data_IF_934098720981
#
_entry.id   IF_934098720981
#
_cell.length_a   1.000
_cell.length_b   1.000
_cell.length_c   1.000
_cell.angle_alpha   90.00
_cell.angle_beta   90.00
_cell.angle_gamma   90.00
#
_symmetry.space_group_name_H-M   'P 1'
#
loop_
_entity.id
_entity.type
_entity.pdbx_description
1 polymer ?
#
# COMPACT_ATOMS: atom_id res chain seq x y z
N UNK A 1 -18.72 -30.74 -13.66
CA UNK A 1 -18.53 -29.69 -12.78
C UNK A 1 -16.48 -29.41 -12.71
N UNK A 2 -16.16 -30.81 -12.64
CA UNK A 2 -14.32 -30.68 -13.00
C UNK A 2 -14.19 -29.90 -13.69
N UNK A 3 -14.42 -29.54 -15.25
CA UNK A 3 -14.03 -28.64 -15.65
C UNK A 3 -14.86 -27.02 -15.42
N UNK A 4 -15.39 -26.49 -14.87
CA UNK A 4 -15.32 -25.44 -14.34
C UNK A 4 -14.71 -25.26 -13.35
N UNK A 5 -14.32 -26.01 -11.87
CA UNK A 5 -13.44 -25.92 -11.34
C UNK A 5 -11.88 -25.81 -11.69
N UNK A 6 -11.67 -26.31 -12.84
CA UNK A 6 -10.11 -26.18 -12.74
C UNK A 6 -9.98 -24.55 -14.03
N UNK A 7 -11.16 -24.29 -14.68
CA UNK A 7 -11.04 -23.04 -15.18
C UNK A 7 -10.79 -21.95 -14.32
N UNK A 8 -11.47 -22.25 -13.09
CA UNK A 8 -11.78 -21.46 -11.67
C UNK A 8 -10.11 -21.65 -11.41
N UNK A 9 -9.49 -22.42 -11.08
CA UNK A 9 -8.18 -22.67 -10.33
C UNK A 9 -7.30 -21.94 -11.04
N UNK A 10 -7.35 -21.85 -12.67
CA UNK A 10 -6.45 -21.42 -13.72
C UNK A 10 -6.94 -20.25 -13.56
N UNK A 11 -8.05 -19.54 -13.34
CA UNK A 11 -8.26 -18.26 -13.38
C UNK A 11 -8.13 -17.31 -12.06
N UNK A 12 -7.56 -17.98 -11.13
CA UNK A 12 -7.13 -17.34 -9.83
C UNK A 12 -5.66 -17.34 -9.87
N UNK A 13 -5.22 -17.91 -11.03
CA UNK A 13 -3.58 -18.01 -11.30
C UNK A 13 -2.54 -19.47 -10.05
N UNK A 14 -3.76 -20.27 -9.52
CA UNK A 14 -3.11 -21.16 -8.83
C UNK A 14 -3.05 -22.32 -9.56
N UNK A 15 -1.63 -23.10 -9.23
CA UNK A 15 -1.18 -24.07 -9.86
C UNK A 15 -1.60 -24.56 -11.72
N UNK A 16 -1.88 -23.33 -12.60
CA UNK A 16 -2.36 -23.03 -13.69
C UNK A 16 -0.99 -23.46 -14.81
N UNK A 17 -0.05 -23.50 -14.08
CA UNK A 17 1.38 -24.12 -14.97
C UNK A 17 1.38 -25.67 -15.20
N UNK A 18 0.77 -26.54 -14.07
CA UNK A 18 0.71 -27.94 -14.04
C UNK A 18 -0.72 -28.89 -14.37
N UNK A 19 -1.51 -27.38 -14.92
CA UNK A 19 -2.55 -27.79 -15.61
C UNK A 19 -2.47 -27.58 -17.03
N UNK A 20 -1.59 -26.85 -17.54
CA UNK A 20 -1.37 -26.50 -18.61
C UNK A 20 -0.48 -27.49 -19.02
N UNK A 21 0.69 -27.96 -18.39
CA UNK A 21 1.41 -29.05 -18.86
C UNK A 21 0.70 -30.33 -19.21
N UNK A 22 -0.06 -30.96 -17.89
CA UNK A 22 -0.90 -32.00 -18.33
C UNK A 22 -2.08 -31.87 -19.54
N UNK A 23 -2.28 -30.43 -19.70
CA UNK A 23 -3.13 -30.49 -21.22
C UNK A 23 -2.33 -30.56 -22.22
N UNK A 24 -0.90 -30.14 -22.46
CA UNK A 24 0.34 -30.37 -23.35
C UNK A 24 0.15 -31.35 -23.19
N UNK A 25 0.67 -32.47 -22.58
CA UNK A 25 0.95 -33.79 -21.85
C UNK A 25 -0.25 -34.71 -22.87
N UNK A 26 -1.35 -34.88 -22.98
CA UNK A 26 -3.00 -35.11 -22.75
C UNK A 26 -2.48 -36.05 -24.10
N UNK A 27 -3.25 -37.27 -24.33
CA UNK A 27 -2.58 -38.12 -25.47
C UNK A 27 -4.04 -38.56 -26.05
N UNK A 28 -4.58 -39.58 -26.15
CA UNK A 28 -5.51 -40.42 -26.77
C UNK A 28 -6.42 -41.14 -25.53
N UNK A 29 -7.86 -40.93 -25.45
CA UNK A 29 -8.52 -41.61 -24.72
C UNK A 29 -7.85 -43.08 -24.12
N UNK A 30 -8.17 -42.69 -22.83
CA UNK A 30 -7.23 -43.77 -22.13
C UNK A 30 -6.07 -44.38 -22.10
N UNK A 31 -5.33 -43.37 -22.43
CA UNK A 31 -3.60 -43.77 -22.41
C UNK A 31 -3.17 -42.62 -21.68
N UNK A 32 -1.59 -42.77 -21.25
CA UNK A 32 -1.01 -42.43 -20.28
C UNK A 32 -0.26 -41.02 -21.42
N UNK A 33 -0.17 -39.52 -20.16
CA UNK A 33 0.94 -38.63 -21.31
C UNK A 33 2.20 -38.59 -21.78
N UNK A 34 1.96 -38.25 -22.71
CA UNK A 34 3.88 -38.05 -23.46
C UNK A 34 3.84 -36.99 -23.64
N UNK A 35 4.99 -36.55 -22.86
CA UNK A 35 5.58 -35.06 -22.83
C UNK A 35 5.88 -34.22 -24.42
N UNK A 36 4.89 -33.55 -24.38
CA UNK A 36 5.00 -31.95 -25.43
C UNK A 36 4.53 -32.92 -26.79
N UNK A 37 3.03 -33.80 -26.33
CA UNK A 37 2.16 -34.31 -27.62
C UNK A 37 1.68 -33.44 -28.46
N UNK A 38 0.77 -32.76 -27.05
CA UNK A 38 -0.12 -31.48 -28.39
C UNK A 38 0.33 -29.87 -27.42
N UNK A 39 1.22 -29.45 -28.08
CA UNK A 39 2.02 -28.43 -27.35
C UNK A 39 0.81 -26.97 -27.48
N UNK A 40 0.06 -27.55 -29.13
CA UNK A 40 -1.31 -26.31 -29.47
C UNK A 40 -2.17 -25.84 -27.97
N UNK A 41 -2.20 -26.91 -27.20
CA UNK A 41 -3.26 -26.95 -26.46
C UNK A 41 -2.74 -25.11 -25.33
N UNK A 42 -1.42 -25.02 -25.62
CA UNK A 42 -1.21 -23.42 -25.02
C UNK A 42 -1.50 -22.11 -25.15
N UNK A 43 -2.25 -22.46 -26.89
CA UNK A 43 -2.65 -21.36 -27.16
C UNK A 43 -4.09 -20.85 -26.84
N UNK A 44 -5.18 -22.00 -25.98
CA UNK A 44 -6.39 -22.02 -25.49
C UNK A 44 -5.77 -21.32 -23.90
N UNK A 45 -5.10 -21.42 -23.04
CA UNK A 45 -4.51 -21.18 -22.24
C UNK A 45 -3.96 -19.13 -21.96
N UNK A 46 -3.45 -19.34 -22.85
CA UNK A 46 -3.14 -17.85 -23.71
C UNK A 46 -3.92 -16.65 -23.93
N UNK A 47 -4.68 -17.23 -24.22
CA UNK A 47 -6.25 -16.37 -25.28
C UNK A 47 -7.09 -16.36 -23.69
N UNK A 48 -7.27 -17.21 -23.13
CA UNK A 48 -7.77 -17.75 -21.58
C UNK A 48 -7.20 -16.85 -20.36
N UNK A 49 -6.16 -15.97 -20.60
CA UNK A 49 -5.50 -15.58 -19.51
C UNK A 49 -5.52 -14.03 -19.91
N UNK A 50 -5.82 -14.14 -21.31
CA UNK A 50 -5.72 -12.12 -21.73
C UNK A 50 -7.13 -11.72 -21.61
N UNK A 51 -7.95 -12.86 -22.18
CA UNK A 51 -9.47 -12.55 -22.16
C UNK A 51 -10.04 -12.52 -21.38
N UNK A 52 -9.86 -13.44 -20.71
CA UNK A 52 -11.06 -13.87 -19.55
C UNK A 52 -10.90 -12.47 -18.40
N UNK A 53 -9.63 -12.12 -18.05
CA UNK A 53 -9.33 -11.46 -16.88
C UNK A 53 -9.48 -9.97 -17.71
N UNK A 54 -9.45 -9.91 -18.54
CA UNK A 54 -10.07 -8.44 -19.34
C UNK A 54 -11.68 -7.91 -19.28
N UNK A 55 -12.44 -8.81 -19.74
CA UNK A 55 -13.38 -8.72 -19.23
C UNK A 55 -14.05 -8.78 -17.81
N UNK A 56 -13.28 -9.71 -17.05
CA UNK A 56 -14.02 -9.77 -15.94
C UNK A 56 -13.68 -8.30 -14.80
N UNK A 57 -12.49 -7.92 -15.34
CA UNK A 57 -12.14 -6.46 -14.84
C UNK A 57 -12.69 -5.49 -15.11
N UNK A 58 -13.56 -5.21 -16.49
CA UNK A 58 -14.14 -4.24 -16.97
C UNK A 58 -15.67 -4.74 -16.35
N UNK A 59 -15.90 -5.48 -16.41
CA UNK A 59 -17.39 -5.54 -15.30
C UNK A 59 -17.34 -5.22 -14.66
N UNK A 60 -16.32 -5.66 -13.33
CA UNK A 60 -16.19 -5.51 -12.56
C UNK A 60 -16.14 -3.85 -11.66
N UNK A 61 -15.30 -3.30 -12.48
CA UNK A 61 -15.08 -1.90 -12.40
C UNK A 61 -16.42 -1.19 -13.09
N UNK A 62 -17.12 -1.35 -14.46
CA UNK A 62 -18.43 -0.74 -14.48
C UNK A 62 -19.46 -0.70 -13.13
N UNK A 63 -19.53 -1.99 -12.70
CA UNK A 63 -20.34 -2.50 -11.45
C UNK A 63 -20.00 -1.50 -10.24
N UNK A 64 -19.15 -1.38 -10.13
CA UNK A 64 -18.32 -0.38 -8.80
C UNK A 64 -18.59 0.62 -8.91
N UNK A 65 -18.38 1.41 -10.00
CA UNK A 65 -18.97 2.95 -10.66
C UNK A 65 -20.63 2.97 -10.36
N UNK A 66 -21.12 2.08 -10.74
CA UNK A 66 -23.10 2.25 -11.04
C UNK A 66 -22.97 2.74 -9.12
N UNK A 67 -22.52 1.58 -8.47
CA UNK A 67 -22.62 0.84 -7.12
C UNK A 67 -22.45 2.80 -6.48
N UNK A 68 -20.79 3.24 -6.78
CA UNK A 68 -20.55 4.43 -5.93
C UNK A 68 -21.07 5.96 -6.30
N UNK A 69 -21.50 5.90 -7.58
CA UNK A 69 -22.67 7.23 -8.04
C UNK A 69 -23.88 6.83 -7.53
N UNK A 70 -24.54 5.59 -7.61
CA UNK A 70 -26.21 5.66 -6.73
C UNK A 70 -25.79 5.42 -5.37
N UNK A 71 -24.82 5.31 -4.84
CA UNK A 71 -24.49 5.97 -3.43
C UNK A 71 -24.42 7.31 -3.31
N UNK A 72 -23.49 7.55 -3.81
CA UNK A 72 -23.34 9.20 -3.83
C UNK A 72 -24.51 10.23 -3.91
N UNK A 73 -25.48 9.73 -5.17
CA UNK A 73 -26.12 10.61 -5.51
C UNK A 73 -27.62 10.18 -4.19
N UNK A 74 -27.65 9.02 -3.34
CA UNK A 74 -28.62 9.24 -2.41
C UNK A 74 -28.12 10.32 -1.26
N UNK A 75 -26.54 9.97 -1.28
CA UNK A 75 -26.20 11.16 -0.03
C UNK A 75 -26.20 12.43 -0.28
N UNK A 76 -26.63 12.77 -1.52
CA UNK A 76 -27.01 14.36 -1.90
C UNK A 76 -28.60 14.58 -2.31
N UNK A 77 -29.28 13.94 -2.49
CA UNK A 77 -30.86 13.55 -2.37
C UNK A 77 -31.44 13.84 -1.20
N UNK A 78 -30.90 13.82 -0.14
CA UNK A 78 -31.53 15.05 1.16
C UNK A 78 -31.61 16.27 1.25
N UNK A 79 -31.12 16.97 0.00
CA UNK A 79 -31.35 18.14 0.02
C UNK A 79 -30.82 19.11 -1.26
N UNK A 80 -31.75 20.21 -0.88
CA UNK A 80 -31.58 21.06 -2.90
C UNK A 80 -30.06 21.84 -2.38
N UNK A 81 -29.13 21.41 -1.57
CA UNK A 81 -28.09 21.81 -1.31
C UNK A 81 -26.77 21.38 -3.25
N UNK A 82 -25.93 21.91 -3.38
CA UNK A 82 -24.57 21.41 -4.26
C UNK A 82 -23.59 20.53 -2.92
N UNK A 83 -23.18 19.85 -3.84
CA UNK A 83 -21.75 19.15 -3.09
C UNK A 83 -20.66 20.21 -2.08
N UNK A 84 -20.28 21.15 -3.14
CA UNK A 84 -19.48 21.93 -2.59
C UNK A 84 -20.01 22.86 -1.47
N UNK A 85 -21.43 23.19 -1.78
CA UNK A 85 -21.95 24.32 -0.35
C UNK A 85 -22.16 23.10 0.93
N UNK A 86 -22.68 22.30 0.96
CA UNK A 86 -22.36 20.49 2.44
C UNK A 86 -21.35 21.07 2.70
N UNK A 87 -20.25 20.91 1.65
CA UNK A 87 -18.85 20.62 2.41
C UNK A 87 -18.19 21.93 2.87
N UNK A 88 -18.84 22.87 2.21
CA UNK A 88 -18.08 24.29 3.09
C UNK A 88 -18.80 24.49 4.09
N UNK A 89 -20.43 24.40 4.49
CA UNK A 89 -21.46 24.12 5.19
C UNK A 89 -20.97 23.71 6.63
N UNK A 90 -19.92 21.59 6.14
CA UNK A 90 -19.89 21.09 7.02
C UNK A 90 -18.83 21.56 7.98
N UNK A 91 -18.18 22.22 7.01
CA UNK A 91 -16.47 22.79 7.50
C UNK A 91 -16.55 23.91 8.32
N UNK A 92 -17.56 24.65 8.07
CA UNK A 92 -18.05 26.42 9.15
C UNK A 92 -18.30 25.88 10.05
N UNK A 93 -19.36 24.69 10.04
CA UNK A 93 -19.86 24.57 11.37
C UNK A 93 -19.10 23.51 12.30
N UNK A 94 -18.61 22.61 12.07
CA UNK A 94 -17.39 21.63 12.46
C UNK A 94 -15.80 22.06 13.00
N UNK A 95 -15.52 23.54 12.06
CA UNK A 95 -13.98 23.99 12.18
C UNK A 95 -14.05 24.35 13.95
N UNK A 96 -12.63 24.04 14.51
CA UNK A 96 -12.82 24.38 15.70
C UNK A 96 -11.09 25.35 15.47
N UNK A 97 -11.04 25.95 16.23
CA UNK A 97 -9.76 26.73 16.16
C UNK A 97 -8.14 26.13 16.69
N UNK A 98 -7.51 26.13 15.94
CA UNK A 98 -6.43 25.60 15.97
C UNK A 98 -5.41 25.97 17.61
N UNK A 99 -5.27 24.77 18.25
CA UNK A 99 -4.85 25.68 19.79
C UNK A 99 -2.86 25.43 19.56
N UNK A 100 -2.53 26.92 19.32
CA UNK A 100 -1.30 27.02 19.34
C UNK A 100 -0.75 27.78 20.98
N UNK A 101 0.04 27.08 21.44
CA UNK A 101 0.24 27.39 22.88
C UNK A 101 1.67 28.14 23.00
N UNK A 102 1.29 29.52 23.14
CA UNK A 102 2.43 30.11 22.93
C UNK A 102 2.85 30.34 24.19
N UNK A 103 3.95 30.52 24.74
CA UNK A 103 4.21 31.48 26.23
C UNK A 103 4.42 32.50 26.06
N UNK A 104 3.70 33.16 27.38
CA UNK A 104 3.34 34.26 27.18
C UNK A 104 4.33 35.32 27.14
N UNK A 105 5.81 35.35 28.08
CA UNK A 105 6.91 36.15 28.43
C UNK A 105 8.05 36.02 27.54
N UNK A 106 8.10 36.42 26.68
CA UNK A 106 9.23 36.52 25.41
C UNK A 106 10.57 36.91 26.17
N UNK A 107 10.78 37.37 26.86
CA UNK A 107 12.05 37.16 27.75
C UNK A 107 12.71 36.24 28.30
N UNK A 108 11.81 35.04 28.41
CA UNK A 108 12.26 33.92 29.39
C UNK A 108 12.77 32.60 28.63
N UNK A 109 13.75 31.97 28.94
CA UNK A 109 14.32 31.23 28.75
C UNK A 109 13.62 30.07 27.26
N UNK A 110 12.16 29.51 27.94
CA UNK A 110 11.23 28.73 27.82
C UNK A 110 10.75 29.60 26.20
N UNK A 111 10.62 30.85 26.03
CA UNK A 111 10.50 31.65 24.44
C UNK A 111 11.46 31.29 23.70
N UNK A 112 12.30 31.13 23.46
CA UNK A 112 13.87 31.05 23.51
C UNK A 112 13.90 29.43 22.67
N UNK A 113 13.64 28.68 23.48
CA UNK A 113 13.50 27.32 23.71
C UNK A 113 12.03 26.87 22.47
N UNK A 114 10.98 27.28 22.88
CA UNK A 114 9.75 27.12 22.09
C UNK A 114 10.05 27.71 20.40
N UNK A 115 10.05 29.20 20.40
CA UNK A 115 10.93 28.93 19.05
C UNK A 115 12.24 28.71 18.55
N UNK A 116 12.74 27.82 19.03
CA UNK A 116 13.80 26.91 18.22
C UNK A 116 12.97 25.87 17.96
N UNK A 117 12.30 25.18 19.13
CA UNK A 117 11.71 23.51 18.53
C UNK A 117 10.21 24.17 17.76
N UNK A 118 9.92 25.33 17.47
CA UNK A 118 8.72 25.78 16.05
C UNK A 118 9.73 25.81 15.05
N UNK A 119 11.14 26.34 14.84
CA UNK A 119 11.27 26.82 13.49
C UNK A 119 11.29 25.87 12.52
N UNK A 120 11.09 26.28 11.53
CA UNK A 120 11.73 25.00 10.30
C UNK A 120 12.93 24.53 9.93
N UNK A 121 14.12 25.11 10.50
CA UNK A 121 15.09 24.16 10.14
C UNK A 121 15.40 23.26 11.47
N UNK A 122 14.69 23.30 12.30
CA UNK A 122 14.83 22.19 13.24
C UNK A 122 13.74 20.99 13.00
N UNK A 123 12.46 21.19 12.21
CA UNK A 123 11.62 20.31 11.31
C UNK A 123 12.59 19.37 10.37
N UNK A 124 13.39 20.03 9.81
CA UNK A 124 14.53 19.64 8.38
C UNK A 124 15.51 18.84 9.39
N UNK A 125 16.00 19.54 10.81
CA UNK A 125 16.72 18.26 11.28
C UNK A 125 16.35 16.94 11.71
N UNK A 126 15.25 16.78 12.46
CA UNK A 126 14.52 16.17 12.91
C UNK A 126 14.12 14.97 11.70
N UNK A 127 13.94 15.42 10.66
CA UNK A 127 13.35 14.82 9.41
C UNK A 127 15.00 13.88 8.83
N UNK A 128 15.60 14.67 9.10
CA UNK A 128 17.48 14.06 8.78
C UNK A 128 17.53 12.75 9.27
N UNK A 129 17.62 12.98 10.92
CA UNK A 129 17.92 12.25 11.89
C UNK A 129 16.95 10.94 11.62
N UNK A 130 15.40 11.11 11.16
CA UNK A 130 14.60 9.80 11.20
C UNK A 130 15.29 9.32 9.60
N UNK A 131 15.44 9.97 8.63
CA UNK A 131 16.14 9.14 7.67
C UNK A 131 17.47 8.44 7.96
N UNK A 132 18.44 8.95 8.52
CA UNK A 132 19.06 8.15 9.22
C UNK A 132 19.24 6.99 10.11
N UNK A 133 18.51 7.24 10.90
CA UNK A 133 18.36 6.15 11.38
C UNK A 133 17.61 5.11 10.88
N UNK A 134 16.46 5.13 9.71
CA UNK A 134 16.03 4.15 9.34
C UNK A 134 17.09 3.65 8.26
N UNK A 135 17.98 4.57 7.68
CA UNK A 135 19.29 3.66 6.46
C UNK A 135 20.14 3.02 7.83
N UNK A 136 20.56 3.30 8.80
CA UNK A 136 21.01 2.64 9.67
C UNK A 136 20.55 1.06 10.30
N UNK A 137 19.17 1.43 9.94
CA UNK A 137 18.81 -0.24 10.57
C UNK A 137 18.72 -1.08 9.11
N UNK A 138 18.58 -0.37 7.80
CA UNK A 138 18.80 -1.33 6.95
C UNK A 138 20.14 -1.79 6.54
N UNK A 139 20.99 -1.04 6.92
CA UNK A 139 22.27 -1.52 6.98
C UNK A 139 23.13 -3.24 7.70
N UNK A 140 21.84 -3.82 8.99
CA UNK A 140 21.96 -4.85 8.93
C UNK A 140 21.89 -5.74 8.29
N UNK A 141 23.12 -6.68 8.17
CA UNK A 141 23.36 -8.04 7.65
C UNK A 141 23.77 -9.14 8.15
N UNK A 142 23.43 -10.57 7.69
CA UNK A 142 23.73 -11.95 8.26
C UNK A 142 25.39 -12.15 8.56
N UNK A 143 25.53 -12.51 9.48
CA UNK A 143 27.15 -12.46 9.45
C UNK A 143 28.29 -11.31 9.39
N UNK A 144 27.68 -10.23 10.06
CA UNK A 144 28.12 -8.92 10.32
C UNK A 144 29.62 -8.99 11.15
N UNK A 145 30.65 -8.59 10.68
CA UNK A 145 31.68 -8.38 11.44
C UNK A 145 31.68 -7.80 12.92
N UNK A 146 31.97 -8.24 13.87
CA UNK A 146 32.10 -7.89 15.67
C UNK A 146 32.03 -5.93 15.66
N UNK A 147 32.96 -5.54 14.93
CA UNK A 147 33.57 -4.38 15.45
C UNK A 147 32.09 -3.09 15.08
N UNK A 148 31.43 -4.08 13.18
CA UNK A 148 30.68 -3.17 12.88
C UNK A 148 29.12 -3.50 13.51
N UNK A 149 29.02 -4.48 14.27
CA UNK A 149 27.69 -4.54 14.97
C UNK A 149 27.79 -3.85 16.17
N UNK A 150 29.25 -3.87 16.71
CA UNK A 150 29.31 -3.15 18.28
C UNK A 150 29.22 -1.79 17.64
N UNK A 151 29.69 -0.85 16.62
CA UNK A 151 29.36 0.31 16.28
C UNK A 151 28.20 0.70 15.97
N UNK A 152 27.18 -0.23 15.14
CA UNK A 152 25.87 0.07 14.60
C UNK A 152 25.24 -0.23 16.30
N UNK A 153 25.32 -0.44 16.79
CA UNK A 153 24.96 -0.47 18.43
C UNK A 153 25.40 0.66 19.38
N UNK A 154 26.03 1.37 19.26
CA UNK A 154 26.67 2.98 19.91
C UNK A 154 25.37 3.90 19.04
N UNK A 155 25.21 3.52 17.66
CA UNK A 155 24.51 4.72 17.24
C UNK A 155 23.45 4.68 17.20
N UNK A 156 22.79 3.26 17.16
CA UNK A 156 21.34 2.80 17.43
C UNK A 156 20.96 3.89 19.04
N UNK A 157 22.20 3.34 19.60
CA UNK A 157 21.82 4.35 21.15
C UNK A 157 22.02 5.90 21.11
N UNK A 158 22.81 6.31 20.20
CA UNK A 158 22.63 7.66 20.18
C UNK A 158 21.88 8.27 18.96
N UNK A 159 20.73 7.97 18.33
CA UNK A 159 19.76 8.16 18.12
C UNK A 159 18.36 8.04 19.53
N UNK A 160 18.51 7.05 19.71
CA UNK A 160 17.47 6.70 21.17
C UNK A 160 17.97 8.43 21.48
N UNK A 161 18.82 8.17 22.25
CA UNK A 161 19.74 9.58 23.07
C UNK A 161 18.57 11.31 22.65
N UNK A 162 19.21 11.18 21.12
CA UNK A 162 18.82 12.49 20.59
C UNK A 162 17.32 12.49 20.39
N UNK A 163 16.21 11.57 20.32
CA UNK A 163 14.77 11.46 20.37
C UNK A 163 14.20 11.73 21.16
N UNK A 164 14.87 11.38 22.54
CA UNK A 164 14.50 10.92 24.02
C UNK A 164 14.71 12.96 24.59
N UNK A 165 16.11 13.64 23.76
CA UNK A 165 16.26 14.59 24.32
C UNK A 165 14.97 15.88 23.78
N UNK A 166 14.39 15.66 22.55
CA UNK A 166 13.96 16.01 21.71
C UNK A 166 12.19 16.06 22.00
N UNK A 167 11.83 15.04 22.54
CA UNK A 167 11.10 14.97 23.32
C UNK A 167 10.88 15.25 24.50
#
# INVERSE_FOLDING_TARGET
>A
MAAMLTLFTVQTGEGWPDVLQNSMDSTYVDYGPLPRFRIEMAIFYVVFFVVFPFFFVNIFVALIIITFQEQGEKELEEGDLDKNQKSCIDFAIQARPLQRFMPKNKDNVQYKVWKAVVSPPFEYFIMLLIVLNTLLLMMKYHKQKQLFKSTLHYMNAAFTALFTLEC
#
